data_IF_543091814178
#
_entry.id   IF_543091814178
#
_cell.length_a   1.000
_cell.length_b   1.000
_cell.length_c   1.000
_cell.angle_alpha   90.00
_cell.angle_beta   90.00
_cell.angle_gamma   90.00
#
_symmetry.space_group_name_H-M   'P 1'
#
loop_
_entity.id
_entity.type
_entity.pdbx_description
1 polymer ?
#
# COMPACT_ATOMS: atom_id res chain seq x y z
N UNK A 1 17.03 -17.08 5.10
CA UNK A 1 16.23 -16.15 5.79
C UNK A 1 17.54 -15.39 6.30
N UNK A 2 18.41 -16.02 6.38
CA UNK A 2 19.56 -14.89 7.35
C UNK A 2 20.32 -14.25 6.20
N UNK A 3 20.15 -13.80 5.14
CA UNK A 3 20.75 -12.99 4.52
C UNK A 3 19.77 -12.00 3.76
N UNK A 4 18.19 -12.14 4.23
CA UNK A 4 17.53 -11.11 3.83
C UNK A 4 17.19 -10.21 5.67
N UNK A 5 17.40 -11.19 6.72
CA UNK A 5 17.69 -10.31 8.05
C UNK A 5 18.80 -8.99 7.59
N UNK A 6 19.82 -10.26 7.33
CA UNK A 6 21.09 -8.67 7.44
C UNK A 6 21.21 -7.60 6.37
N UNK A 7 20.10 -7.70 5.35
CA UNK A 7 19.61 -6.88 4.16
C UNK A 7 18.98 -5.56 4.99
N UNK A 8 18.12 -5.97 5.85
CA UNK A 8 16.98 -5.04 6.50
C UNK A 8 17.42 -4.40 7.66
N UNK A 9 18.72 -4.99 8.33
CA UNK A 9 19.25 -4.42 9.39
C UNK A 9 19.70 -3.17 9.05
N UNK A 10 19.49 -2.32 9.69
CA UNK A 10 19.87 -0.56 9.23
C UNK A 10 19.22 0.29 7.96
N UNK A 11 18.16 -0.64 7.53
CA UNK A 11 17.45 0.21 6.35
C UNK A 11 16.42 1.17 7.61
N UNK A 12 16.60 2.52 7.43
CA UNK A 12 15.60 3.16 7.89
C UNK A 12 14.14 3.57 7.29
N UNK A 13 13.17 3.41 7.66
CA UNK A 13 12.03 3.76 7.14
C UNK A 13 12.23 5.25 6.33
N UNK A 14 11.97 5.54 5.41
CA UNK A 14 12.39 6.76 4.64
C UNK A 14 10.97 7.30 3.42
N UNK A 15 10.41 8.33 3.48
CA UNK A 15 9.89 8.69 2.27
C UNK A 15 8.26 7.89 2.38
N UNK A 16 7.38 8.19 1.00
CA UNK A 16 6.10 7.97 1.52
C UNK A 16 5.90 6.46 0.83
N UNK A 17 5.26 6.03 1.17
CA UNK A 17 4.42 4.61 0.57
C UNK A 17 3.83 4.89 -0.55
N UNK A 18 4.32 4.28 -1.62
CA UNK A 18 3.49 4.68 -3.17
C UNK A 18 2.96 2.72 -3.56
N UNK A 19 1.84 2.21 -2.70
CA UNK A 19 1.38 0.91 -3.32
C UNK A 19 1.24 0.80 -4.41
N UNK A 20 0.57 2.17 -5.69
CA UNK A 20 1.42 1.92 -6.99
C UNK A 20 2.13 1.42 -7.70
N UNK A 21 3.50 1.60 -7.54
CA UNK A 21 4.78 1.57 -7.87
C UNK A 21 5.06 -0.02 -7.50
N UNK A 22 4.72 -0.56 -6.07
CA UNK A 22 5.12 -1.55 -5.34
C UNK A 22 4.44 -2.62 -6.56
N UNK A 23 2.91 -2.62 -6.71
CA UNK A 23 2.33 -3.01 -7.39
C UNK A 23 2.21 -3.61 -8.93
N UNK A 24 2.84 -2.34 -9.27
CA UNK A 24 3.78 -2.23 -10.87
C UNK A 24 4.74 -2.96 -10.94
N UNK A 25 5.67 -3.23 -10.23
CA UNK A 25 6.95 -3.53 -10.32
C UNK A 25 6.98 -5.44 -9.69
N UNK A 26 5.80 -5.73 -8.54
CA UNK A 26 5.52 -6.83 -8.53
C UNK A 26 4.96 -7.64 -9.36
N UNK A 27 4.16 -6.72 -10.38
CA UNK A 27 3.75 -7.58 -11.22
C UNK A 27 3.77 -7.59 -12.67
N UNK A 28 5.19 -6.94 -13.03
CA UNK A 28 6.27 -6.91 -14.25
C UNK A 28 7.07 -8.22 -13.55
N UNK A 29 7.55 -8.35 -12.43
CA UNK A 29 8.50 -9.48 -12.54
C UNK A 29 7.77 -10.28 -12.23
N UNK A 30 6.74 -11.29 -11.88
CA UNK A 30 5.90 -12.07 -11.21
C UNK A 30 4.71 -11.80 -12.12
N UNK A 31 4.38 -11.70 -13.51
CA UNK A 31 3.23 -11.45 -14.23
C UNK A 31 1.98 -12.70 -13.75
N UNK A 32 2.70 -13.99 -13.70
CA UNK A 32 1.99 -15.13 -13.35
C UNK A 32 2.26 -15.50 -12.02
N UNK A 33 1.84 -14.29 -10.91
CA UNK A 33 1.59 -15.05 -9.43
C UNK A 33 0.30 -15.05 -9.12
N UNK A 34 0.19 -16.05 -8.46
CA UNK A 34 -1.68 -16.25 -7.74
C UNK A 34 -2.07 -15.42 -6.48
N UNK A 35 -0.65 -15.39 -6.05
CA UNK A 35 -0.52 -14.94 -4.59
C UNK A 35 0.22 -13.61 -4.41
N UNK A 36 -0.36 -12.86 -3.55
CA UNK A 36 0.44 -11.79 -3.42
C UNK A 36 0.63 -11.28 -1.61
N UNK A 37 1.27 -11.22 -0.96
CA UNK A 37 1.37 -10.73 0.29
C UNK A 37 2.02 -9.86 0.34
N UNK A 38 1.23 -8.47 0.86
CA UNK A 38 1.50 -7.10 0.98
C UNK A 38 1.27 -7.18 2.43
N UNK A 39 2.61 -6.39 3.27
CA UNK A 39 2.80 -5.94 4.32
C UNK A 39 3.11 -4.20 4.45
N UNK A 40 1.59 -3.75 5.10
CA UNK A 40 1.55 -2.49 5.42
C UNK A 40 1.32 -1.71 6.80
N UNK A 41 2.02 -0.38 6.57
CA UNK A 41 1.19 -0.35 8.15
C UNK A 41 0.03 1.46 8.10
N UNK A 42 -0.51 0.98 6.45
CA UNK A 42 -1.56 2.02 6.13
C UNK A 42 -1.85 2.43 4.71
N UNK A 43 -2.65 3.53 4.82
CA UNK A 43 -2.59 3.80 3.32
C UNK A 43 -1.63 4.34 2.81
N UNK A 44 -1.14 4.42 0.77
CA UNK A 44 -0.31 5.41 0.48
C UNK A 44 -0.41 6.48 0.68
N UNK A 45 0.99 7.20 0.51
CA UNK A 45 1.06 8.24 0.61
C UNK A 45 1.61 9.50 -0.42
N UNK A 46 1.68 8.69 -1.37
CA UNK A 46 2.58 9.01 -2.60
C UNK A 46 1.88 8.42 -3.89
N UNK A 47 1.96 9.25 -5.19
CA UNK A 47 1.73 8.48 -6.37
C UNK A 47 2.55 7.81 -6.86
N UNK A 48 2.26 6.74 -7.44
CA UNK A 48 3.04 5.94 -8.10
C UNK A 48 3.46 6.52 -9.45
N UNK A 49 2.35 7.53 -9.89
CA UNK A 49 2.40 7.72 -11.44
C UNK A 49 3.03 9.29 -11.57
N UNK A 50 3.86 9.60 -12.21
CA UNK A 50 4.60 11.01 -12.70
C UNK A 50 3.31 11.51 -13.42
N UNK A 51 2.78 10.82 -14.12
CA UNK A 51 1.75 11.67 -14.72
C UNK A 51 0.07 11.43 -14.28
N UNK A 52 -0.06 10.45 -13.03
CA UNK A 52 -1.43 10.27 -12.50
C UNK A 52 -1.96 12.16 -12.34
N UNK A 53 -2.66 12.44 -13.22
CA UNK A 53 -3.76 13.41 -13.20
C UNK A 53 -4.25 13.08 -11.62
N UNK A 54 -3.74 13.10 -10.33
CA UNK A 54 -3.74 13.37 -9.06
C UNK A 54 -3.72 14.90 -8.65
N UNK A 55 -3.02 15.97 -9.45
CA UNK A 55 -3.15 17.53 -9.61
C UNK A 55 -4.69 17.31 -10.20
N UNK A 56 -5.32 16.54 -10.92
CA UNK A 56 -6.99 16.97 -10.89
C UNK A 56 -7.72 16.12 -9.71
N UNK A 57 -7.25 15.75 -9.08
CA UNK A 57 -8.35 15.19 -7.69
C UNK A 57 -8.31 16.45 -6.71
N UNK A 58 -8.96 17.42 -6.54
CA UNK A 58 -9.44 18.06 -5.26
C UNK A 58 -8.40 17.83 -3.99
N UNK A 59 -8.75 16.63 -3.75
CA UNK A 59 -8.13 16.10 -2.43
C UNK A 59 -6.79 16.60 -2.51
N UNK A 60 -6.46 16.21 -3.47
CA UNK A 60 -4.39 15.78 -3.44
C UNK A 60 -4.31 17.08 -3.89
N UNK A 61 -4.46 18.17 -4.19
CA UNK A 61 -4.17 19.47 -4.57
C UNK A 61 -2.80 20.20 -4.06
N UNK A 62 -2.65 19.84 -2.41
CA UNK A 62 -1.42 19.96 -1.60
C UNK A 62 -0.16 19.49 -2.11
N UNK A 63 -0.27 17.90 -2.85
CA UNK A 63 0.92 17.19 -3.41
C UNK A 63 1.25 18.12 -4.72
N UNK A 64 1.09 18.87 -5.33
CA UNK A 64 1.49 20.02 -6.06
C UNK A 64 2.39 20.60 -5.80
N UNK A 65 2.40 21.44 -4.81
CA UNK A 65 3.08 22.95 -4.67
C UNK A 65 4.36 22.79 -3.60
N UNK A 66 4.49 21.76 -2.74
CA UNK A 66 5.50 21.92 -1.58
C UNK A 66 5.78 20.42 -0.67
N UNK A 67 7.00 20.06 -0.80
CA UNK A 67 8.07 18.89 -0.41
C UNK A 67 7.27 18.72 0.81
N UNK A 68 6.82 19.38 1.94
CA UNK A 68 6.35 19.03 2.93
C UNK A 68 4.53 19.36 3.40
N UNK A 69 3.98 18.73 2.52
CA UNK A 69 2.25 18.64 2.90
C UNK A 69 1.96 17.51 3.48
N UNK A 70 1.29 17.29 4.12
CA UNK A 70 0.25 16.38 4.59
C UNK A 70 -0.44 16.11 3.61
N UNK A 71 -0.71 14.19 3.49
CA UNK A 71 -1.53 14.27 2.52
C UNK A 71 -2.48 14.31 3.29
N UNK A 72 -3.92 14.63 3.19
CA UNK A 72 -4.95 14.34 3.27
C UNK A 72 -5.38 12.61 3.37
N UNK A 73 -6.37 12.57 4.22
CA UNK A 73 -7.06 11.12 4.22
C UNK A 73 -7.53 10.69 3.03
N UNK A 74 -8.25 11.57 2.42
CA UNK A 74 -8.92 11.45 1.26
C UNK A 74 -8.26 11.27 0.59
N UNK A 75 -6.93 11.86 0.31
CA UNK A 75 -6.09 11.78 -0.70
C UNK A 75 -5.43 10.38 -0.79
N UNK A 76 -5.25 9.92 0.25
CA UNK A 76 -4.58 8.47 0.33
C UNK A 76 -5.51 7.19 0.20
N UNK A 77 -7.00 7.41 0.53
CA UNK A 77 -8.15 7.05 -0.21
C UNK A 77 -8.16 6.80 -1.66
N UNK A 78 -8.16 8.09 -2.36
CA UNK A 78 -7.57 8.21 -3.92
C UNK A 78 -6.76 7.43 -4.57
N UNK A 79 -5.30 7.48 -3.75
CA UNK A 79 -4.25 6.79 -4.09
C UNK A 79 -4.73 5.47 -4.18
N UNK A 80 -4.87 4.43 -2.82
CA UNK A 80 -5.22 3.59 -2.84
C UNK A 80 -6.17 3.07 -4.08
N UNK A 81 -7.57 3.75 -4.26
CA UNK A 81 -8.13 2.86 -5.17
C UNK A 81 -7.80 3.35 -6.62
N UNK A 82 -6.87 4.12 -7.04
CA UNK A 82 -6.29 4.17 -8.25
C UNK A 82 -5.21 3.29 -8.55
N UNK A 83 -4.34 2.77 -7.26
CA UNK A 83 -3.71 1.40 -7.18
C UNK A 83 -4.29 0.44 -7.75
N UNK A 84 -5.20 0.33 -6.78
CA UNK A 84 -6.17 -1.22 -6.82
C UNK A 84 -6.97 -1.00 -8.45
N UNK A 85 -7.47 -0.18 -8.86
CA UNK A 85 -8.36 -0.40 -10.04
C UNK A 85 -6.96 -0.71 -11.30
N UNK A 86 -5.90 0.12 -10.94
CA UNK A 86 -4.88 -0.58 -12.03
C UNK A 86 -4.54 -1.79 -11.96
N UNK A 87 -3.86 -2.01 -11.10
CA UNK A 87 -3.41 -3.74 -10.58
C UNK A 87 -4.45 -4.65 -11.08
N UNK A 88 -6.14 -4.36 -10.95
CA UNK A 88 -7.07 -5.50 -11.38
C UNK A 88 -7.12 -5.26 -13.04
N UNK A 89 -6.80 -4.43 -13.64
CA UNK A 89 -6.72 -4.62 -14.77
C UNK A 89 -5.55 -5.84 -15.20
N UNK A 90 -4.09 -5.78 -14.55
CA UNK A 90 -3.34 -6.57 -14.99
C UNK A 90 -2.99 -7.71 -14.51
N UNK A 91 -3.36 -8.18 -13.66
CA UNK A 91 -3.21 -9.43 -12.25
C UNK A 91 -4.65 -9.52 -11.41
N UNK A 92 -4.80 -11.17 -11.71
CA UNK A 92 -6.04 -11.53 -11.11
C UNK A 92 -5.44 -12.18 -9.95
N UNK A 93 -4.02 -12.37 -9.28
CA UNK A 93 -3.38 -12.31 -8.05
C UNK A 93 -4.63 -12.17 -6.99
N UNK A 94 -4.30 -13.19 -6.01
CA UNK A 94 -5.21 -13.11 -4.81
C UNK A 94 -4.02 -12.04 -3.75
N UNK A 95 -4.91 -11.46 -2.71
CA UNK A 95 -4.29 -10.17 -2.37
C UNK A 95 -4.44 -10.26 -0.93
N UNK A 96 -3.19 -11.31 -0.06
CA UNK A 96 -3.11 -11.22 1.62
C UNK A 96 -2.46 -10.23 1.97
N UNK A 97 -3.41 -9.32 3.07
CA UNK A 97 -2.42 -8.17 3.50
C UNK A 97 -2.13 -8.38 5.02
N UNK A 98 -1.22 -8.36 5.28
CA UNK A 98 -0.56 -7.98 6.50
C UNK A 98 -0.60 -6.48 7.22
N UNK A 99 -1.70 -5.78 8.01
CA UNK A 99 -2.30 -4.51 8.13
C UNK A 99 -1.04 -4.29 9.78
N UNK A 100 -0.01 -4.17 10.35
CA UNK A 100 0.11 -3.49 11.10
C UNK A 100 -0.47 -2.43 11.54
N UNK A 101 -0.45 -2.54 12.68
CA UNK A 101 -1.28 -1.33 13.70
C UNK A 101 -0.72 -0.28 14.13
N UNK A 102 -0.88 0.99 12.99
CA UNK A 102 -0.26 2.14 13.29
C UNK A 102 -1.55 3.06 13.99
N UNK A 103 -1.30 4.37 14.41
CA UNK A 103 -1.91 5.22 15.15
C UNK A 103 -1.99 6.22 13.77
N UNK A 104 -3.31 6.43 14.00
CA UNK A 104 -3.71 7.51 12.67
C UNK A 104 -4.36 7.42 11.32
N UNK A 105 -4.50 5.75 11.25
CA UNK A 105 -4.73 5.86 9.15
C UNK A 105 -6.09 4.58 9.66
N UNK A 106 -7.50 5.67 10.35
CA UNK A 106 -8.74 4.50 10.44
C UNK A 106 -9.43 3.48 9.66
N UNK A 107 -9.11 4.72 8.13
CA UNK A 107 -9.75 3.88 6.53
C UNK A 107 -8.80 3.03 6.24
N UNK A 108 -7.38 2.68 6.67
CA UNK A 108 -6.71 1.36 6.14
C UNK A 108 -7.41 0.43 6.06
N UNK A 109 -8.25 -0.37 7.63
CA UNK A 109 -8.21 -1.47 7.79
C UNK A 109 -9.53 -2.19 7.02
N UNK A 110 -10.47 -1.55 7.05
CA UNK A 110 -11.95 -1.70 6.43
C UNK A 110 -11.47 -1.53 4.47
N UNK A 111 -10.66 -0.95 3.88
CA UNK A 111 -10.32 -0.55 2.82
C UNK A 111 -9.16 -1.91 2.38
N UNK A 112 -8.54 -2.42 3.04
CA UNK A 112 -7.71 -3.78 3.03
C UNK A 112 -8.45 -4.72 2.91
N UNK A 113 -9.35 -4.95 3.70
CA UNK A 113 -10.03 -6.02 4.16
C UNK A 113 -10.88 -6.40 2.94
N UNK A 114 -11.39 -4.89 2.28
CA UNK A 114 -12.45 -4.94 1.41
C UNK A 114 -11.59 -5.48 0.39
N UNK A 115 -10.57 -4.96 -0.16
CA UNK A 115 -9.65 -5.06 -1.44
C UNK A 115 -9.10 -6.89 -1.15
N UNK A 116 -8.77 -7.56 0.01
CA UNK A 116 -8.46 -9.08 0.30
C UNK A 116 -9.53 -9.91 -0.19
N UNK A 117 -10.54 -9.50 0.45
CA UNK A 117 -11.89 -10.18 0.39
C UNK A 117 -12.14 -10.73 -1.02
N UNK A 118 -12.18 -9.17 -1.79
CA UNK A 118 -12.87 -9.07 -3.52
C UNK A 118 -11.63 -10.27 -4.58
N UNK A 119 -10.54 -9.92 -3.88
CA UNK A 119 -9.41 -11.07 -4.64
C UNK A 119 -9.41 -12.09 -3.52
N UNK A 120 -10.21 -12.89 -3.15
CA UNK A 120 -10.16 -14.45 -2.89
C UNK A 120 -8.89 -14.13 -1.63
N UNK A 121 -8.12 -13.50 -1.10
CA UNK A 121 -7.20 -13.37 0.08
C UNK A 121 -7.60 -12.90 1.28
N UNK A 122 -6.82 -12.75 2.29
CA UNK A 122 -7.40 -11.91 3.50
C UNK A 122 -6.55 -11.16 4.19
N UNK A 123 -6.89 -10.58 5.28
CA UNK A 123 -6.39 -9.65 5.85
C UNK A 123 -5.98 -9.92 7.01
N UNK A 124 -4.60 -9.99 7.34
CA UNK A 124 -4.39 -10.19 9.06
C UNK A 124 -3.77 -8.20 9.61
N UNK A 125 -4.53 -8.44 10.70
CA UNK A 125 -4.02 -6.81 11.27
C UNK A 125 -3.56 -7.70 13.07
N UNK A 126 -1.80 -7.98 13.18
CA UNK A 126 -1.66 -8.51 14.40
C UNK A 126 -1.49 -7.07 15.13
N UNK A 127 -2.15 -8.13 16.78
CA UNK A 127 -2.40 -7.03 17.70
C UNK A 127 -0.71 -6.97 18.44
N UNK A 128 -0.48 -5.43 19.29
CA UNK A 128 0.36 -5.39 20.41
C UNK A 128 1.17 -6.49 21.12
N UNK A 129 -0.31 -7.04 21.30
CA UNK A 129 -0.51 -8.23 22.42
C UNK A 129 0.06 -9.42 21.95
N UNK A 130 0.35 -9.48 20.26
CA UNK A 130 0.94 -10.94 19.81
C UNK A 130 1.77 -11.65 20.45
N UNK A 131 1.42 -13.24 20.74
CA UNK A 131 2.56 -13.77 21.40
C UNK A 131 3.61 -13.79 20.64
N UNK A 132 4.76 -13.23 22.00
CA UNK A 132 6.25 -13.56 21.74
C UNK A 132 6.16 -15.29 21.66
N UNK A 133 6.27 -15.68 20.76
CA UNK A 133 6.81 -17.26 20.91
C UNK A 133 8.36 -17.71 20.76
#
# INVERSE_FOLDING_TARGET
LKNMQTKLVGKKPDGGTSLGKMLEYVTNKSPGASDIYLITDGLPTISGDKRSSLASLKSCYSLSSNKNTFVSGECREQLFYSAVKRFQKTSAASVNTILLALEGDPKAAPLYWKWSAITGGVLFSPRADWPLI
#
